data_IF_231036842004
#
_entry.id   IF_231036842004
#
_cell.length_a   1.000
_cell.length_b   1.000
_cell.length_c   1.000
_cell.angle_alpha   90.00
_cell.angle_beta   90.00
_cell.angle_gamma   90.00
#
_symmetry.space_group_name_H-M   'P 1'
#
loop_
_entity.id
_entity.type
_entity.pdbx_description
1 polymer ?
#
# COMPACT_ATOMS: atom_id res chain seq x y z
N UNK A 1 -8.00 -26.90 9.37
CA UNK A 1 -6.35 -27.70 9.60
C UNK A 1 -5.40 -26.57 10.48
N UNK A 2 -5.95 -25.97 12.13
CA UNK A 2 -5.10 -25.09 12.46
C UNK A 2 -4.16 -25.85 12.85
N UNK A 3 -2.72 -25.59 12.43
CA UNK A 3 -1.50 -26.46 13.08
C UNK A 3 -0.91 -27.27 12.49
N UNK A 4 -0.84 -27.20 11.09
CA UNK A 4 0.34 -27.68 10.29
C UNK A 4 1.38 -26.33 9.98
N UNK A 5 2.09 -27.47 10.51
CA UNK A 5 3.78 -26.65 10.11
C UNK A 5 3.66 -26.23 8.42
N UNK A 6 3.72 -25.30 7.94
CA UNK A 6 3.97 -24.64 6.62
C UNK A 6 5.22 -24.42 6.43
N UNK A 7 6.10 -24.73 5.27
CA UNK A 7 6.90 -24.41 4.71
C UNK A 7 6.43 -22.39 3.73
N UNK A 8 7.20 -21.55 4.42
CA UNK A 8 6.63 -20.57 3.36
C UNK A 8 7.42 -19.31 3.18
N UNK A 9 7.53 -19.71 1.87
CA UNK A 9 8.44 -18.52 0.57
C UNK A 9 7.86 -17.09 1.40
N UNK A 10 8.92 -15.99 1.47
CA UNK A 10 8.51 -14.35 1.84
C UNK A 10 8.99 -14.21 0.42
N UNK A 11 8.51 -13.68 -0.16
CA UNK A 11 8.92 -13.40 -1.61
C UNK A 11 8.02 -11.80 -2.00
N UNK A 12 9.58 -11.31 -2.05
CA UNK A 12 10.23 -9.54 -2.37
C UNK A 12 10.95 -10.01 -3.56
N UNK A 13 10.87 -8.08 -3.79
CA UNK A 13 11.77 -7.46 -4.76
C UNK A 13 12.67 -6.50 -4.58
N UNK A 14 14.09 -6.95 -5.13
CA UNK A 14 15.05 -5.76 -4.85
C UNK A 14 15.26 -4.83 -6.03
N UNK A 15 15.64 -4.30 -5.53
CA UNK A 15 16.02 -2.50 -6.98
C UNK A 15 17.53 -1.91 -6.61
N UNK A 16 17.84 -1.58 -7.60
CA UNK A 16 19.12 -1.04 -6.95
C UNK A 16 19.46 0.24 -6.18
N UNK A 17 18.40 0.71 -5.69
CA UNK A 17 18.33 2.17 -4.54
C UNK A 17 18.68 1.65 -3.46
N UNK A 18 19.22 0.19 -3.28
CA UNK A 18 19.55 0.43 -1.63
C UNK A 18 21.10 1.01 -1.27
N UNK A 19 21.06 2.34 -0.92
CA UNK A 19 22.81 2.71 -1.23
C UNK A 19 23.30 2.26 0.82
N UNK A 20 22.57 1.17 1.06
CA UNK A 20 23.51 0.87 1.89
C UNK A 20 24.23 -0.49 2.22
N UNK A 21 24.17 -0.55 0.50
CA UNK A 21 24.73 -2.49 0.61
C UNK A 21 26.51 -2.15 -0.12
N UNK A 22 26.30 -0.76 -0.57
CA UNK A 22 28.03 -0.36 -0.95
C UNK A 22 28.42 0.63 -0.49
N UNK A 23 28.95 0.27 0.59
CA UNK A 23 29.86 0.68 1.23
C UNK A 23 31.24 0.00 0.99
N UNK A 24 32.21 0.47 -0.03
CA UNK A 24 33.23 0.01 -0.23
C UNK A 24 34.13 0.76 0.95
N UNK A 25 34.85 -0.25 1.25
CA UNK A 25 35.78 0.36 2.30
C UNK A 25 36.84 1.18 1.49
N UNK A 26 36.70 2.51 2.04
CA UNK A 26 37.52 3.34 1.84
C UNK A 26 38.85 3.53 2.80
N UNK A 27 40.01 2.35 2.35
CA UNK A 27 41.03 2.48 3.20
C UNK A 27 42.09 3.90 3.44
N UNK A 28 41.30 4.35 4.67
CA UNK A 28 42.47 5.29 5.35
C UNK A 28 43.42 4.90 6.26
N UNK A 29 44.30 5.75 6.85
CA UNK A 29 45.47 4.74 7.40
C UNK A 29 45.29 5.64 8.88
N UNK A 30 45.95 4.72 9.68
CA UNK A 30 45.96 5.00 10.82
C UNK A 30 46.11 6.23 12.01
N UNK A 31 45.40 6.56 12.37
CA UNK A 31 45.81 7.66 13.51
C UNK A 31 44.72 8.40 14.01
N UNK A 32 44.23 8.21 15.00
CA UNK A 32 43.27 8.78 16.12
C UNK A 32 42.61 7.92 16.88
N UNK A 33 42.58 7.72 18.48
CA UNK A 33 41.55 6.57 18.46
C UNK A 33 40.17 7.21 19.03
N UNK A 34 39.58 6.05 18.57
CA UNK A 34 38.19 6.23 18.06
C UNK A 34 37.01 6.13 19.92
N UNK A 35 36.00 7.25 19.42
CA UNK A 35 35.50 7.56 20.92
C UNK A 35 34.10 6.30 20.39
N UNK A 36 34.07 5.61 21.31
CA UNK A 36 32.91 4.33 21.09
C UNK A 36 31.77 5.45 20.32
N UNK A 37 31.46 5.03 19.26
CA UNK A 37 30.20 5.23 18.73
C UNK A 37 29.13 4.29 20.14
N UNK A 38 28.35 4.95 19.84
CA UNK A 38 27.14 4.24 20.47
C UNK A 38 26.10 3.48 19.02
N UNK A 39 26.01 2.27 19.43
CA UNK A 39 25.57 1.09 18.30
C UNK A 39 24.46 1.94 18.33
N UNK A 40 24.12 2.86 17.07
CA UNK A 40 22.24 2.95 16.82
C UNK A 40 21.86 1.09 16.51
N UNK A 41 21.00 0.48 17.26
CA UNK A 41 20.28 -0.34 16.66
C UNK A 41 19.78 -0.34 15.21
N UNK A 42 20.12 -0.90 14.24
CA UNK A 42 19.73 -1.25 12.63
C UNK A 42 18.14 -1.32 13.29
N UNK A 43 17.11 -0.63 13.10
CA UNK A 43 15.48 -0.66 12.97
C UNK A 43 15.71 -2.21 11.85
N UNK A 44 15.03 -2.95 12.16
CA UNK A 44 14.40 -4.42 11.58
C UNK A 44 13.34 -3.74 10.28
N UNK A 45 13.40 -4.71 9.22
CA UNK A 45 12.49 -4.57 7.96
C UNK A 45 11.41 -5.43 7.94
N UNK A 46 10.19 -4.80 7.30
CA UNK A 46 9.37 -5.42 7.69
C UNK A 46 9.37 -6.81 7.39
N UNK A 47 9.80 -7.39 6.07
CA UNK A 47 10.27 -8.61 5.88
C UNK A 47 10.95 -9.57 7.02
N UNK A 48 11.58 -8.89 7.36
CA UNK A 48 12.25 -9.63 9.19
C UNK A 48 12.02 -9.52 9.88
N UNK A 49 11.01 -8.65 9.74
CA UNK A 49 9.68 -8.91 11.18
C UNK A 49 8.34 -9.85 10.83
N UNK A 50 8.56 -9.93 9.73
CA UNK A 50 7.30 -11.18 9.50
C UNK A 50 8.37 -12.42 9.49
N UNK A 51 9.43 -12.53 8.92
CA UNK A 51 10.10 -13.68 8.75
C UNK A 51 10.15 -14.07 10.57
N UNK A 52 10.41 -13.15 11.80
CA UNK A 52 10.18 -13.67 12.97
C UNK A 52 9.10 -14.09 13.44
N UNK A 53 7.66 -13.38 12.68
CA UNK A 53 6.18 -13.93 13.17
C UNK A 53 6.29 -14.87 12.65
N UNK A 54 6.66 -15.71 11.64
CA UNK A 54 6.01 -17.22 10.81
C UNK A 54 7.12 -18.20 11.40
N UNK A 55 8.58 -18.13 12.44
CA UNK A 55 8.89 -18.59 13.38
C UNK A 55 8.05 -18.53 14.60
N UNK A 56 7.36 -17.81 14.68
CA UNK A 56 6.91 -17.89 16.30
C UNK A 56 5.39 -18.48 16.19
N UNK A 57 4.77 -18.32 15.15
CA UNK A 57 3.61 -19.41 14.64
C UNK A 57 4.26 -20.78 14.22
N UNK A 58 5.52 -21.23 14.50
CA UNK A 58 5.82 -22.69 13.76
C UNK A 58 6.08 -22.93 13.03
N UNK A 59 5.64 -21.62 11.58
CA UNK A 59 6.29 -22.09 10.80
C UNK A 59 8.04 -22.36 9.68
N UNK A 60 8.06 -22.50 8.98
CA UNK A 60 9.40 -22.58 8.86
C UNK A 60 9.36 -21.92 7.33
N UNK A 61 9.79 -20.21 7.67
CA UNK A 61 9.84 -19.17 6.51
C UNK A 61 11.40 -19.50 6.07
N UNK A 62 11.69 -18.90 4.82
CA UNK A 62 12.72 -18.95 3.94
C UNK A 62 12.63 -17.53 3.10
N UNK A 63 13.46 -16.75 2.25
CA UNK A 63 13.14 -15.70 2.08
C UNK A 63 13.38 -16.28 0.16
N UNK A 64 12.77 -15.28 -0.48
CA UNK A 64 12.98 -15.81 -2.18
C UNK A 64 12.67 -14.37 -2.73
N UNK A 65 14.20 -13.87 -3.14
CA UNK A 65 14.20 -12.79 -3.81
C UNK A 65 14.21 -12.59 -5.40
N UNK A 66 13.21 -11.15 -5.96
CA UNK A 66 13.35 -11.27 -7.21
C UNK A 66 14.39 -10.01 -7.55
N UNK A 67 14.83 -10.30 -8.18
CA UNK A 67 15.97 -9.53 -8.14
C UNK A 67 16.33 -8.79 -10.01
N UNK A 68 14.79 -8.61 -10.13
CA UNK A 68 14.40 -8.01 -11.14
C UNK A 68 14.84 -8.60 -12.57
N UNK A 69 15.99 -10.02 -12.49
CA UNK A 69 16.12 -10.66 -14.02
C UNK A 69 15.11 -11.79 -14.58
N UNK A 70 15.18 -12.15 -14.80
CA UNK A 70 14.06 -13.43 -15.44
C UNK A 70 14.64 -14.44 -15.02
N UNK A 71 15.59 -14.81 -14.53
CA UNK A 71 15.85 -16.27 -13.64
C UNK A 71 15.44 -16.10 -12.61
N UNK A 72 15.20 -15.20 -11.93
CA UNK A 72 14.78 -15.03 -10.72
C UNK A 72 13.14 -15.48 -10.47
N UNK A 73 12.49 -14.83 -11.62
CA UNK A 73 11.02 -15.67 -12.05
C UNK A 73 10.90 -16.81 -12.71
N UNK A 74 12.05 -17.23 -12.90
CA UNK A 74 11.95 -18.62 -13.28
C UNK A 74 12.36 -19.60 -12.36
N UNK A 75 12.90 -19.04 -11.04
CA UNK A 75 13.29 -19.31 -10.34
C UNK A 75 11.98 -20.79 -9.25
N UNK A 76 10.82 -19.07 -9.26
CA UNK A 76 9.88 -18.95 -8.68
C UNK A 76 9.30 -20.91 -9.14
N UNK A 77 9.41 -21.40 -10.06
CA UNK A 77 8.74 -22.39 -10.82
C UNK A 77 9.47 -23.58 -9.96
N UNK A 78 10.31 -23.54 -9.20
CA UNK A 78 11.10 -24.83 -8.65
C UNK A 78 10.97 -24.30 -7.23
N UNK A 79 9.69 -23.29 -6.74
CA UNK A 79 9.79 -23.40 -5.23
C UNK A 79 8.87 -24.29 -4.49
N UNK A 80 9.47 -24.74 -3.54
CA UNK A 80 9.15 -25.65 -2.85
C UNK A 80 8.39 -25.46 -1.41
N UNK A 81 8.03 -24.09 -1.41
CA UNK A 81 6.84 -23.96 -0.14
C UNK A 81 5.24 -24.12 -0.64
N UNK A 82 4.40 -24.32 0.84
CA UNK A 82 3.17 -24.51 0.66
C UNK A 82 2.58 -23.83 0.22
N UNK A 83 3.18 -22.14 0.74
CA UNK A 83 2.31 -20.70 0.92
C UNK A 83 3.55 -19.81 0.62
N UNK A 84 3.08 -18.71 -0.87
CA UNK A 84 4.13 -17.88 -1.03
C UNK A 84 3.66 -16.59 -0.16
N UNK A 85 4.33 -16.12 0.93
CA UNK A 85 3.80 -14.80 1.85
C UNK A 85 4.56 -13.41 0.91
N UNK A 86 3.59 -12.96 0.30
CA UNK A 86 4.05 -12.28 -1.00
C UNK A 86 3.58 -10.43 -0.43
N UNK A 87 5.11 -10.32 -0.70
CA UNK A 87 5.73 -8.52 0.05
C UNK A 87 6.23 -7.96 -1.20
N UNK A 88 6.17 -8.42 -2.72
CA UNK A 88 6.22 -7.69 -3.97
C UNK A 88 5.91 -6.10 -4.29
N UNK A 89 5.97 -5.42 -4.71
CA UNK A 89 5.66 -3.94 -4.97
C UNK A 89 5.95 -3.67 -6.57
N UNK A 90 7.46 -4.74 -6.99
CA UNK A 90 7.74 -3.93 -8.14
C UNK A 90 7.99 -5.59 -9.04
N UNK A 91 8.52 -4.76 -10.00
CA UNK A 91 10.25 -5.86 -10.93
C UNK A 91 10.97 -4.97 -11.81
N UNK A 92 11.74 -5.03 -11.32
CA UNK A 92 12.90 -4.46 -11.83
C UNK A 92 12.90 -3.07 -11.44
N UNK A 93 12.09 -2.93 -10.96
CA UNK A 93 12.09 -1.11 -10.15
C UNK A 93 11.14 -0.63 -10.94
N UNK A 94 9.72 -1.40 -11.42
CA UNK A 94 8.69 -1.19 -12.07
C UNK A 94 7.68 -1.57 -11.73
N UNK A 95 6.93 -1.04 -10.74
CA UNK A 95 5.91 -0.95 -9.83
C UNK A 95 4.48 -1.34 -10.69
N UNK A 96 4.69 -0.96 -12.03
CA UNK A 96 3.51 -1.21 -13.26
C UNK A 96 3.48 -2.89 -13.47
N UNK A 97 4.61 -3.33 -12.78
CA UNK A 97 4.52 -4.99 -13.29
C UNK A 97 4.38 -5.60 -11.98
N UNK A 98 4.03 -5.53 -10.77
CA UNK A 98 3.41 -5.87 -9.61
C UNK A 98 2.41 -7.17 -9.76
N UNK A 99 1.78 -6.44 -10.56
CA UNK A 99 0.59 -7.58 -11.03
C UNK A 99 0.59 -8.71 -11.65
N UNK A 100 1.83 -8.54 -13.04
CA UNK A 100 2.48 -9.61 -13.54
C UNK A 100 3.51 -10.46 -12.54
N UNK A 101 3.79 -10.44 -11.54
CA UNK A 101 4.59 -11.44 -10.80
C UNK A 101 3.50 -12.16 -10.22
N UNK A 102 2.56 -11.08 -9.93
CA UNK A 102 1.49 -12.24 -8.66
C UNK A 102 0.94 -13.18 -10.21
N UNK A 103 0.32 -12.26 -11.28
CA UNK A 103 -0.43 -13.48 -12.11
C UNK A 103 0.66 -14.77 -12.51
N UNK A 104 2.53 -14.12 -12.40
CA UNK A 104 2.87 -15.48 -12.62
C UNK A 104 2.80 -16.73 -11.76
N UNK A 105 2.94 -16.06 -9.93
CA UNK A 105 2.42 -16.99 -9.28
C UNK A 105 1.60 -17.62 -9.15
N UNK A 106 0.09 -17.48 -9.78
CA UNK A 106 -1.15 -17.72 -10.00
C UNK A 106 -1.31 -18.80 -11.23
N UNK A 107 -0.47 -18.57 -12.21
CA UNK A 107 -0.23 -19.26 -13.38
C UNK A 107 0.80 -20.86 -13.10
N UNK A 108 1.05 -20.84 -12.29
CA UNK A 108 2.05 -21.62 -11.67
C UNK A 108 0.94 -22.53 -10.53
N UNK A 109 0.20 -22.13 -9.95
CA UNK A 109 -1.21 -22.73 -9.08
C UNK A 109 -0.73 -22.75 -7.96
N UNK A 110 0.59 -21.78 -7.41
CA UNK A 110 1.18 -21.73 -5.94
C UNK A 110 0.13 -21.12 -5.35
N UNK A 111 0.02 -21.33 -3.83
CA UNK A 111 -0.51 -20.76 -3.06
C UNK A 111 0.01 -19.42 -2.86
N UNK A 112 -0.89 -17.83 -2.61
CA UNK A 112 -0.17 -16.88 -1.97
C UNK A 112 -1.06 -16.00 -1.12
N UNK A 113 -0.64 -15.28 -0.41
CA UNK A 113 -1.63 -14.06 0.50
C UNK A 113 -1.42 -12.81 -0.25
N UNK A 114 -2.83 -12.42 -0.27
CA UNK A 114 -3.28 -11.01 -0.50
C UNK A 114 -3.61 -11.04 -1.72
N UNK A 115 -4.12 -10.00 -2.84
CA UNK A 115 -4.61 -9.63 -3.85
C UNK A 115 -4.35 -10.79 -5.07
N UNK A 116 -5.14 -10.63 -5.52
CA UNK A 116 -4.92 -11.05 -7.04
C UNK A 116 -4.92 -9.98 -8.02
N UNK A 117 -4.32 -10.79 -9.41
CA UNK A 117 -3.92 -9.67 -10.33
C UNK A 117 -4.68 -8.48 -10.48
N UNK A 118 -6.19 -9.04 -10.83
CA UNK A 118 -7.25 -8.06 -11.01
C UNK A 118 -7.39 -6.82 -10.08
N UNK A 119 -7.34 -7.58 -9.21
CA UNK A 119 -7.61 -6.63 -7.87
C UNK A 119 -6.18 -5.44 -7.89
N UNK A 120 -4.96 -6.22 -8.23
CA UNK A 120 -3.83 -4.97 -7.98
C UNK A 120 -3.66 -4.32 -9.30
N UNK A 121 -4.25 -4.85 -10.42
CA UNK A 121 -4.18 -3.79 -11.68
C UNK A 121 -5.33 -2.89 -11.58
N UNK A 122 -6.73 -3.20 -10.96
CA UNK A 122 -7.82 -2.47 -11.13
C UNK A 122 -7.28 -1.04 -9.54
N UNK A 123 -6.75 -1.48 -8.33
CA UNK A 123 -6.28 -0.54 -7.10
C UNK A 123 -5.16 0.52 -7.88
N UNK A 124 -4.02 -0.25 -8.73
CA UNK A 124 -3.15 0.63 -8.88
C UNK A 124 -3.31 1.72 -9.92
N UNK A 125 -4.16 1.69 -11.09
CA UNK A 125 -4.52 2.59 -11.99
C UNK A 125 -5.59 3.33 -11.27
N UNK A 126 -5.26 4.56 -10.46
CA UNK A 126 -6.19 5.01 -9.80
C UNK A 126 -7.08 5.98 -10.70
N UNK A 127 -7.09 5.95 -11.81
CA UNK A 127 -8.21 6.65 -12.84
C UNK A 127 -8.98 5.85 -13.12
N UNK A 128 -8.57 4.44 -13.05
CA UNK A 128 -9.82 2.82 -13.46
C UNK A 128 -10.36 2.77 -12.11
N UNK A 129 -9.59 2.93 -11.09
CA UNK A 129 -10.74 2.71 -9.60
C UNK A 129 -11.14 3.16 -9.23
N UNK A 130 -11.19 4.90 -9.73
CA UNK A 130 -12.01 5.83 -9.28
C UNK A 130 -13.13 6.01 -10.19
N UNK A 131 -13.10 5.45 -11.55
CA UNK A 131 -14.62 5.33 -12.69
C UNK A 131 -15.27 3.99 -12.06
N UNK A 132 -14.58 2.36 -11.04
CA UNK A 132 -15.15 1.87 -10.81
C UNK A 132 -16.03 2.27 -9.74
N UNK A 133 -15.37 3.18 -8.53
CA UNK A 133 -16.13 4.01 -7.54
C UNK A 133 -17.21 4.40 -8.04
N UNK A 134 -17.22 5.41 -9.05
CA UNK A 134 -18.21 6.32 -9.13
C UNK A 134 -19.41 5.34 -10.02
N UNK A 135 -18.81 4.34 -10.56
CA UNK A 135 -20.08 2.83 -11.06
C UNK A 135 -21.07 2.86 -9.39
N UNK A 136 -20.26 1.79 -8.60
CA UNK A 136 -20.86 1.54 -7.80
C UNK A 136 -21.74 2.76 -6.48
N UNK A 137 -21.40 3.94 -6.75
CA UNK A 137 -21.85 4.73 -6.36
C UNK A 137 -21.41 5.65 -4.80
N UNK A 138 -19.87 4.50 -4.75
CA UNK A 138 -19.06 5.38 -4.07
C UNK A 138 -18.30 6.70 -4.28
N UNK A 139 -18.25 7.64 -3.15
CA UNK A 139 -18.03 8.88 -3.13
C UNK A 139 -16.02 8.92 -3.82
N UNK A 140 -15.86 9.51 -4.46
CA UNK A 140 -14.59 9.84 -4.63
C UNK A 140 -14.22 11.32 -5.27
N UNK A 141 -13.66 12.12 -5.27
CA UNK A 141 -13.01 13.24 -5.70
C UNK A 141 -13.14 13.00 -6.90
N UNK A 142 -13.99 14.20 -7.43
CA UNK A 142 -13.89 14.76 -9.10
C UNK A 142 -12.42 14.63 -9.68
N UNK A 143 -12.52 14.05 -11.00
CA UNK A 143 -11.38 13.97 -11.41
C UNK A 143 -11.32 14.21 -13.10
N UNK A 144 -9.89 14.42 -13.18
CA UNK A 144 -9.57 14.20 -14.92
C UNK A 144 -8.00 13.57 -14.96
N UNK A 145 -7.86 13.36 -16.02
CA UNK A 145 -6.83 12.48 -16.93
C UNK A 145 -6.11 13.46 -17.67
N UNK A 146 -4.67 13.66 -17.97
CA UNK A 146 -3.86 14.23 -18.54
C UNK A 146 -2.98 13.40 -19.33
N UNK A 147 -2.88 13.16 -20.44
CA UNK A 147 -1.46 12.23 -20.98
C UNK A 147 -1.45 13.11 -22.47
N UNK A 148 0.03 13.31 -22.24
CA UNK A 148 0.72 14.00 -23.54
C UNK A 148 -0.12 15.06 -24.59
N UNK A 149 -0.55 16.05 -23.83
CA UNK A 149 -1.49 17.26 -24.14
C UNK A 149 -2.99 16.98 -24.30
N UNK A 150 -3.23 15.61 -24.04
CA UNK A 150 -4.47 15.42 -24.11
C UNK A 150 -5.20 15.84 -22.40
N UNK A 151 -6.22 16.26 -22.06
CA UNK A 151 -7.05 16.18 -20.91
C UNK A 151 -8.38 15.57 -21.20
N UNK A 152 -8.70 14.38 -20.13
CA UNK A 152 -10.00 14.03 -20.53
C UNK A 152 -10.89 14.39 -18.69
N UNK A 153 -11.73 14.23 -19.38
CA UNK A 153 -13.17 14.42 -18.43
C UNK A 153 -13.10 15.53 -17.29
N UNK A 154 -12.24 17.12 -18.15
CA UNK A 154 -11.99 18.47 -17.14
C UNK A 154 -13.10 18.99 -17.24
N UNK A 155 -14.22 18.74 -17.56
CA UNK A 155 -15.52 19.34 -16.91
C UNK A 155 -15.91 19.82 -15.47
N UNK A 156 -16.26 21.00 -15.04
CA UNK A 156 -16.61 21.31 -13.54
C UNK A 156 -15.56 21.17 -12.38
N UNK A 157 -14.68 20.56 -12.67
CA UNK A 157 -13.27 20.79 -11.85
C UNK A 157 -12.92 21.92 -11.01
N UNK A 158 -13.06 22.04 -10.13
CA UNK A 158 -13.28 23.47 -9.16
C UNK A 158 -11.73 23.31 -8.16
N UNK A 159 -10.57 24.36 -8.63
CA UNK A 159 -9.77 24.34 -7.72
C UNK A 159 -10.19 25.11 -6.06
N UNK A 160 -9.28 24.92 -5.25
CA UNK A 160 -8.07 23.91 -5.45
C UNK A 160 -8.19 22.51 -5.93
N UNK A 161 -6.68 22.00 -6.57
CA UNK A 161 -6.86 20.80 -7.01
C UNK A 161 -5.67 20.31 -6.46
N UNK A 162 -5.38 18.96 -6.36
CA UNK A 162 -4.38 18.08 -6.50
C UNK A 162 -4.52 17.19 -7.74
N UNK A 163 -2.66 17.29 -8.08
CA UNK A 163 -2.28 16.73 -9.50
C UNK A 163 -1.23 15.72 -8.84
N UNK A 164 -1.00 14.71 -9.57
CA UNK A 164 -0.12 13.50 -8.58
C UNK A 164 -0.40 12.10 -9.98
N UNK A 165 0.63 11.72 -9.99
CA UNK A 165 0.72 10.22 -10.72
C UNK A 165 -0.11 9.08 -11.00
N UNK A 166 -0.48 9.09 -11.73
CA UNK A 166 -2.01 7.78 -11.67
C UNK A 166 -1.29 6.65 -11.49
N UNK A 167 -0.07 6.30 -12.11
CA UNK A 167 0.19 4.96 -11.85
C UNK A 167 1.32 4.59 -10.23
N UNK A 168 1.73 5.52 -10.22
CA UNK A 168 2.75 5.33 -9.24
C UNK A 168 2.14 5.53 -7.63
N UNK A 169 2.95 4.66 -6.61
CA UNK A 169 2.28 4.27 -5.89
C UNK A 169 3.01 5.12 -4.11
N UNK A 170 3.23 4.71 -2.84
CA UNK A 170 3.85 5.34 -1.61
C UNK A 170 4.04 6.67 -1.89
N UNK A 171 3.03 7.61 -2.48
CA UNK A 171 3.02 8.79 -2.02
C UNK A 171 4.48 9.57 -3.30
N UNK A 172 4.72 8.90 -4.28
CA UNK A 172 5.78 8.83 -4.87
C UNK A 172 4.81 10.30 -5.99
N UNK A 173 5.80 11.29 -6.18
CA UNK A 173 5.54 12.49 -6.98
C UNK A 173 4.31 13.44 -6.29
N UNK A 174 4.25 13.45 -5.15
CA UNK A 174 2.98 13.81 -4.23
C UNK A 174 4.02 14.74 -3.29
N UNK A 175 4.21 16.27 -3.45
CA UNK A 175 5.13 17.02 -3.05
C UNK A 175 3.85 18.24 -2.62
N UNK A 176 4.67 19.10 -1.39
CA UNK A 176 4.10 20.30 -1.51
C UNK A 176 3.58 21.09 -2.38
N UNK A 177 3.85 21.19 -3.88
CA UNK A 177 3.31 21.43 -5.30
C UNK A 177 2.77 20.77 -5.98
N UNK A 178 2.20 19.19 -5.40
CA UNK A 178 1.00 18.87 -6.21
C UNK A 178 -0.47 19.70 -5.93
N UNK A 179 -0.62 20.40 -4.73
CA UNK A 179 -2.00 21.13 -4.82
C UNK A 179 -1.55 22.64 -5.39
N UNK A 180 -2.45 22.95 -6.13
CA UNK A 180 -2.63 24.09 -7.26
C UNK A 180 -3.60 24.37 -7.31
N UNK A 181 -3.49 25.79 -7.58
CA UNK A 181 -4.80 27.26 -6.81
C UNK A 181 -5.29 27.42 -8.30
N UNK A 182 -4.31 27.35 -9.77
CA UNK A 182 -5.22 27.79 -11.70
C UNK A 182 -4.37 27.23 -12.28
N UNK A 183 -5.05 27.54 -13.46
CA UNK A 183 -4.79 27.09 -14.70
C UNK A 183 -3.09 26.73 -14.91
N UNK A 184 -2.37 27.18 -14.63
CA UNK A 184 -0.84 27.67 -14.74
C UNK A 184 -0.28 26.58 -14.12
N UNK A 185 -0.42 26.70 -13.02
CA UNK A 185 0.21 25.78 -11.84
C UNK A 185 -0.11 24.13 -12.04
N UNK A 186 -1.57 24.14 -12.27
CA UNK A 186 -2.08 22.76 -12.67
C UNK A 186 -1.41 21.99 -14.27
N UNK A 187 -1.04 23.19 -15.13
CA UNK A 187 -0.43 22.88 -16.09
C UNK A 187 1.17 22.56 -16.20
N UNK A 188 1.70 23.01 -15.24
CA UNK A 188 2.92 23.20 -14.97
C UNK A 188 3.30 22.00 -14.26
N UNK A 189 2.41 21.37 -13.26
CA UNK A 189 2.26 19.98 -12.47
C UNK A 189 2.18 19.16 -13.13
N UNK A 190 1.31 18.87 -14.44
CA UNK A 190 1.05 17.96 -15.38
C UNK A 190 2.37 17.56 -15.90
N UNK A 191 3.14 18.55 -16.94
CA UNK A 191 4.18 18.18 -17.32
C UNK A 191 5.12 18.10 -16.60
N UNK A 192 5.48 18.31 -15.31
CA UNK A 192 6.37 17.87 -13.95
C UNK A 192 6.44 16.28 -14.36
N UNK A 193 4.76 16.03 -13.97
CA UNK A 193 4.91 14.56 -13.57
C UNK A 193 5.10 13.64 -14.81
N UNK A 194 4.47 14.38 -16.05
CA UNK A 194 4.83 13.26 -17.63
C UNK A 194 6.23 13.45 -17.76
N UNK A 195 7.11 14.29 -17.40
CA UNK A 195 8.94 14.17 -17.65
C UNK A 195 9.37 13.41 -16.63
N UNK A 196 9.03 13.53 -15.91
CA UNK A 196 9.55 12.92 -14.63
C UNK A 196 8.91 11.27 -14.33
N UNK A 197 7.88 11.01 -14.23
CA UNK A 197 7.42 9.72 -14.31
C UNK A 197 7.01 8.76 -15.42
N UNK A 198 6.83 9.58 -16.75
CA UNK A 198 6.12 8.55 -17.85
C UNK A 198 4.63 8.32 -17.25
N UNK A 199 4.14 8.74 -16.69
CA UNK A 199 2.87 8.26 -16.27
C UNK A 199 1.72 9.40 -16.22
N UNK A 200 0.48 9.24 -16.82
CA UNK A 200 -0.53 10.03 -17.10
C UNK A 200 -1.13 11.01 -15.32
N UNK A 201 -0.69 12.08 -15.43
CA UNK A 201 -1.09 13.24 -14.70
C UNK A 201 -2.58 12.68 -14.33
N UNK A 202 -3.12 12.27 -12.85
CA UNK A 202 -4.15 12.62 -12.60
C UNK A 202 -4.51 13.59 -11.33
N UNK A 203 -5.98 14.61 -12.10
CA UNK A 203 -5.88 15.72 -11.56
C UNK A 203 -7.51 15.66 -10.80
N UNK A 204 -7.38 15.66 -9.60
CA UNK A 204 -8.57 15.70 -8.36
C UNK A 204 -9.07 17.11 -7.80
N UNK A 205 -10.09 16.87 -7.37
CA UNK A 205 -10.72 17.93 -6.88
C UNK A 205 -9.85 18.07 -5.27
N UNK A 206 -8.64 18.81 -4.53
CA UNK A 206 -8.37 18.69 -3.09
C UNK A 206 -9.80 18.72 -1.99
N UNK A 207 -9.81 17.50 -1.42
CA UNK A 207 -10.45 17.49 -0.89
C UNK A 207 -9.87 17.69 1.13
N UNK A 208 -10.49 19.05 1.81
CA UNK A 208 -10.01 19.47 3.14
C UNK A 208 -10.97 18.58 3.57
N UNK A 209 -9.82 17.64 4.77
CA UNK A 209 -10.50 17.25 5.87
C UNK A 209 -9.55 16.10 6.23
N UNK A 210 -10.07 15.24 7.36
CA UNK A 210 -9.10 14.16 7.87
C UNK A 210 -8.63 13.01 7.04
N UNK A 211 -7.60 12.73 6.99
CA UNK A 211 -6.66 11.86 6.46
C UNK A 211 -7.04 10.34 7.26
N UNK A 212 -8.28 9.60 6.95
CA UNK A 212 -8.33 7.97 7.44
C UNK A 212 -7.97 6.96 6.86
N UNK A 213 -7.57 6.19 7.64
CA UNK A 213 -6.72 4.50 6.84
C UNK A 213 -8.02 3.71 7.58
N UNK A 214 -8.60 3.07 6.92
CA UNK A 214 -9.55 1.94 6.64
C UNK A 214 -8.35 0.55 6.88
N UNK A 215 -7.62 -0.04 7.78
CA UNK A 215 -7.42 -1.84 7.28
C UNK A 215 -8.79 -2.21 7.56
N UNK A 216 -8.52 -3.41 6.49
CA UNK A 216 -9.56 -4.48 6.12
C UNK A 216 -8.65 -5.81 6.27
N UNK A 217 -9.19 -6.83 6.97
CA UNK A 217 -8.95 -8.34 6.80
C UNK A 217 -10.22 -8.93 6.71
N UNK A 218 -9.60 -10.18 5.74
CA UNK A 218 -10.92 -11.38 5.46
C UNK A 218 -10.93 -10.97 3.96
N UNK A 219 -12.18 -11.41 3.43
CA UNK A 219 -12.33 -11.85 1.63
C UNK A 219 -13.85 -11.79 1.81
N UNK A 220 -14.45 -11.24 0.97
CA UNK A 220 -15.56 -11.18 0.39
C UNK A 220 -16.61 -10.41 1.56
N UNK A 221 -17.13 -11.71 1.90
CA UNK A 221 -18.80 -12.20 3.51
C UNK A 221 -17.83 -11.67 4.81
N UNK A 222 -16.90 -12.11 4.69
CA UNK A 222 -16.11 -12.06 6.07
C UNK A 222 -14.99 -11.29 6.35
N UNK A 223 -14.97 -10.01 5.57
CA UNK A 223 -14.23 -8.94 5.63
C UNK A 223 -14.30 -7.93 6.88
N UNK A 224 -13.72 -7.81 7.27
CA UNK A 224 -13.65 -7.01 8.39
C UNK A 224 -13.26 -5.84 8.35
N UNK A 225 -14.00 -4.22 8.64
CA UNK A 225 -13.00 -3.13 9.06
C UNK A 225 -12.11 -3.29 10.30
N UNK A 226 -11.00 -3.23 10.81
CA UNK A 226 -10.38 -2.85 11.85
C UNK A 226 -10.34 -1.22 12.54
N UNK A 227 -10.10 -0.97 13.30
CA UNK A 227 -9.88 0.47 13.53
C UNK A 227 -9.69 1.45 13.41
N UNK A 228 -9.89 2.59 12.72
CA UNK A 228 -9.67 3.70 11.85
C UNK A 228 -8.25 3.98 12.22
N UNK A 229 -7.43 4.17 11.88
CA UNK A 229 -6.10 4.83 11.59
C UNK A 229 -5.68 6.34 11.09
N UNK A 230 -5.72 7.65 11.70
CA UNK A 230 -5.41 8.90 11.36
C UNK A 230 -4.60 9.21 11.08
N UNK A 231 -3.45 10.12 9.57
CA UNK A 231 -3.01 10.77 9.59
C UNK A 231 -3.01 12.63 9.71
N UNK A 232 -2.74 12.23 11.17
CA UNK A 232 -2.86 13.57 11.95
C UNK A 232 -1.69 14.90 11.33
N UNK A 233 -2.65 15.74 10.37
CA UNK A 233 -1.61 16.90 9.79
C UNK A 233 -2.28 18.18 10.58
N UNK A 234 -3.02 18.09 11.31
CA UNK A 234 -3.48 19.33 12.36
C UNK A 234 -2.56 20.13 12.29
N UNK A 235 -1.17 19.66 12.89
CA UNK A 235 -0.39 20.44 13.49
C UNK A 235 0.56 21.29 12.06
N UNK A 236 0.49 20.85 10.93
CA UNK A 236 1.21 21.19 10.02
C UNK A 236 1.07 22.59 9.78
N UNK A 237 1.56 23.98 9.36
CA UNK A 237 1.57 25.74 9.03
C UNK A 237 0.61 25.81 8.49
N UNK A 238 0.26 26.90 8.95
CA UNK A 238 -1.19 27.44 8.10
C UNK A 238 -0.61 27.86 6.86
N UNK A 239 -1.47 27.40 5.96
CA UNK A 239 -1.11 27.51 4.47
C UNK A 239 -0.56 26.14 3.53
N UNK A 240 -0.04 25.18 4.57
CA UNK A 240 0.47 24.30 4.07
C UNK A 240 -0.67 23.26 3.75
N UNK A 241 -0.21 22.52 2.72
CA UNK A 241 -1.38 21.59 2.20
C UNK A 241 -1.40 20.43 2.62
N UNK A 242 -2.49 20.14 3.76
CA UNK A 242 -2.97 19.05 4.56
C UNK A 242 -3.05 17.68 3.70
N UNK A 243 -2.10 17.06 2.77
CA UNK A 243 -1.62 16.21 2.57
C UNK A 243 -0.71 15.19 2.66
N UNK A 244 -1.08 13.57 2.51
CA UNK A 244 -0.05 12.27 3.06
C UNK A 244 0.84 12.57 1.87
N UNK A 245 2.20 13.54 1.75
CA UNK A 245 2.71 13.73 0.67
C UNK A 245 4.09 12.71 1.07
N UNK A 246 5.54 12.63 0.10
CA UNK A 246 6.14 11.99 0.37
C UNK A 246 7.22 12.26 1.55
N UNK A 247 7.12 13.67 1.94
CA UNK A 247 8.11 14.27 2.74
C UNK A 247 7.25 13.83 3.82
N UNK A 248 6.18 13.94 4.50
CA UNK A 248 5.25 13.68 5.06
C UNK A 248 5.10 12.48 5.82
N UNK A 249 5.33 11.04 5.12
CA UNK A 249 5.43 9.38 5.47
C UNK A 249 6.95 9.63 5.10
N UNK A 250 7.90 9.74 4.64
CA UNK A 250 8.78 8.86 4.39
C UNK A 250 10.43 10.28 5.09
N UNK A 251 10.15 10.95 5.03
CA UNK A 251 11.95 11.93 4.98
C UNK A 251 11.79 12.48 7.04
N UNK A 252 12.41 11.12 7.47
CA UNK A 252 12.29 11.57 9.28
C UNK A 252 12.86 13.04 9.71
N UNK A 253 13.74 13.48 8.54
CA UNK A 253 14.39 14.86 9.14
C UNK A 253 13.82 16.12 8.53
N UNK A 254 12.87 16.01 7.87
CA UNK A 254 11.48 16.97 7.30
C UNK A 254 11.20 17.76 8.92
N UNK A 255 10.34 19.07 8.84
CA UNK A 255 9.66 19.32 9.46
C UNK A 255 8.39 18.88 9.91
N UNK A 256 8.01 18.64 8.52
CA UNK A 256 6.79 18.09 8.34
C UNK A 256 6.68 16.41 8.94
N UNK A 257 7.38 15.76 8.31
CA UNK A 257 6.99 14.58 8.99
C UNK A 257 7.28 14.86 10.61
N UNK A 258 8.35 15.24 11.41
CA UNK A 258 8.05 15.23 12.64
C UNK A 258 6.45 16.07 13.44
N UNK A 259 5.78 16.84 12.49
CA UNK A 259 4.65 17.41 13.01
C UNK A 259 3.74 16.43 12.41
N UNK A 260 3.75 15.33 11.66
CA UNK A 260 2.36 14.53 11.71
C UNK A 260 2.83 13.08 12.58
N UNK A 261 1.73 12.84 12.38
CA UNK A 261 1.79 11.03 12.91
C UNK A 261 0.10 10.32 12.85
N UNK A 262 1.02 9.02 12.64
CA UNK A 262 -0.38 8.02 12.13
C UNK A 262 -0.85 7.64 13.55
N UNK A 263 -1.91 7.43 13.72
CA UNK A 263 -2.39 7.56 14.83
C UNK A 263 -3.56 6.76 15.34
N UNK A 264 -4.48 6.44 16.21
CA UNK A 264 -5.35 5.42 16.29
C UNK A 264 -6.99 6.94 16.26
N UNK A 265 -7.48 7.15 14.99
CA UNK A 265 -8.65 7.88 14.73
C UNK A 265 -9.69 8.42 16.17
N UNK A 266 -9.08 9.58 16.61
CA UNK A 266 -10.21 9.84 17.83
C UNK A 266 -11.18 11.17 17.14
N UNK A 267 -12.36 10.96 18.61
CA UNK A 267 -13.43 11.68 17.94
C UNK A 267 -14.26 11.42 16.87
N UNK A 268 -14.41 10.66 16.62
CA UNK A 268 -15.34 9.99 15.29
C UNK A 268 -16.56 9.52 16.46
N UNK A 269 -17.78 10.17 16.01
CA UNK A 269 -19.42 8.95 16.47
C UNK A 269 -19.31 7.76 15.89
N UNK A 270 -20.20 7.07 16.13
CA UNK A 270 -20.17 5.68 15.83
C UNK A 270 -21.24 5.92 14.53
N UNK A 271 -21.50 7.15 14.03
CA UNK A 271 -22.43 6.94 12.76
C UNK A 271 -21.24 7.52 11.52
N UNK A 272 -20.79 7.87 11.92
CA UNK A 272 -18.85 8.06 10.87
C UNK A 272 -18.26 7.19 10.72
N UNK A 273 -17.79 6.59 12.19
CA UNK A 273 -17.45 5.17 11.82
C UNK A 273 -17.91 4.01 11.07
N UNK A 274 -19.48 4.50 11.13
CA UNK A 274 -20.45 3.34 10.49
C UNK A 274 -19.73 3.58 9.25
N UNK A 275 -20.06 4.87 8.67
CA UNK A 275 -19.67 5.54 7.33
C UNK A 275 -18.94 5.20 6.91
N UNK A 276 -17.54 5.64 7.43
CA UNK A 276 -16.64 4.99 6.94
C UNK A 276 -16.22 3.26 6.55
N UNK A 277 -16.06 3.04 7.84
CA UNK A 277 -16.34 1.55 8.03
C UNK A 277 -17.23 0.79 6.65
N UNK A 278 -18.30 1.10 5.79
CA UNK A 278 -19.45 0.64 5.24
C UNK A 278 -18.64 1.19 3.47
N UNK A 279 -17.85 2.61 3.35
CA UNK A 279 -17.11 3.21 2.15
C UNK A 279 -15.94 2.15 2.05
N UNK A 280 -15.02 1.87 3.38
CA UNK A 280 -14.10 1.40 2.90
C UNK A 280 -14.58 -0.22 2.31
N UNK A 281 -15.63 -0.80 2.58
CA UNK A 281 -15.77 -1.87 2.60
C UNK A 281 -16.46 -2.59 1.08
N UNK A 282 -17.23 -1.00 0.52
CA UNK A 282 -17.78 -1.38 -0.55
C UNK A 282 -16.64 -1.22 -1.66
N UNK A 283 -15.88 0.05 -1.01
CA UNK A 283 -14.49 0.18 -2.06
C UNK A 283 -13.42 -1.26 -2.26
N UNK A 284 -13.31 -1.68 -1.03
CA UNK A 284 -12.61 -3.47 -1.15
C UNK A 284 -13.12 -4.12 -2.13
N UNK A 285 -14.54 -4.04 -2.30
CA UNK A 285 -15.45 -5.25 -2.43
C UNK A 285 -15.31 -4.90 -3.86
N UNK A 286 -15.67 -3.84 -4.44
CA UNK A 286 -15.60 -3.27 -6.00
C UNK A 286 -14.26 -3.13 -6.78
N UNK A 287 -12.83 -3.48 -5.90
CA UNK A 287 -11.88 -3.81 -6.50
C UNK A 287 -11.35 -5.05 -6.19
N UNK A 288 -12.51 -5.99 -5.90
CA UNK A 288 -12.02 -7.71 -6.04
C UNK A 288 -11.08 -7.47 -4.85
N UNK A 289 -10.44 -6.75 -4.12
CA UNK A 289 -9.50 -6.96 -2.95
C UNK A 289 -10.09 -8.11 -1.86
N UNK A 290 -8.86 -8.84 -1.13
CA UNK A 290 -8.82 -10.06 -0.58
C UNK A 290 -7.94 -10.31 0.69
N UNK A 291 -8.12 -11.14 1.61
CA UNK A 291 -7.30 -11.69 2.70
C UNK A 291 -6.80 -10.39 3.39
N UNK A 292 -6.58 -8.91 2.90
CA UNK A 292 -6.31 -8.02 3.48
C UNK A 292 -5.88 -6.94 2.71
N UNK A 293 -6.05 -5.52 2.94
CA UNK A 293 -5.89 -3.86 2.36
C UNK A 293 -6.07 -3.40 3.02
N UNK A 294 -5.96 -2.18 2.43
CA UNK A 294 -5.71 -0.83 3.01
C UNK A 294 -6.57 0.03 2.44
N UNK A 295 -7.57 0.56 2.72
CA UNK A 295 -8.44 2.35 1.99
C UNK A 295 -8.39 2.86 2.60
N UNK A 296 -7.75 4.10 1.99
CA UNK A 296 -7.30 5.65 1.96
C UNK A 296 -8.13 6.79 2.13
N UNK A 297 -9.10 7.50 2.93
CA UNK A 297 -10.30 7.94 2.73
C UNK A 297 -10.28 9.66 3.22
N UNK A 298 -10.82 10.31 2.66
CA UNK A 298 -10.52 11.77 2.96
C UNK A 298 -12.16 11.80 4.12
N UNK A 299 -12.03 11.91 5.23
CA UNK A 299 -13.56 12.79 6.21
C UNK A 299 -13.68 14.33 6.07
N UNK A 300 -14.47 14.76 4.80
CA UNK A 300 -14.84 16.08 4.97
C UNK A 300 -15.19 16.78 5.69
N UNK A 301 -15.36 18.12 6.33
CA UNK A 301 -15.62 18.69 7.59
C UNK A 301 -17.13 19.00 7.40
N UNK A 302 -18.00 18.12 6.65
CA UNK A 302 -19.62 18.26 6.30
C UNK A 302 -20.14 16.77 6.68
N UNK A 303 -19.02 15.73 6.96
CA UNK A 303 -19.68 14.56 7.13
C UNK A 303 -19.20 13.30 5.75
N UNK A 304 -18.89 13.75 5.05
CA UNK A 304 -18.92 13.50 3.50
C UNK A 304 -17.19 12.13 3.76
N UNK A 305 -17.34 11.28 3.30
CA UNK A 305 -16.47 10.57 3.00
C UNK A 305 -16.22 10.19 1.67
N UNK A 306 -14.65 10.34 1.29
CA UNK A 306 -14.15 10.47 -0.22
C UNK A 306 -12.98 9.04 -0.19
N UNK A 307 -13.40 8.65 -1.12
CA UNK A 307 -12.19 7.46 -1.13
C UNK A 307 -11.37 7.72 -2.02
N UNK A 308 -9.85 7.85 -1.41
CA UNK A 308 -8.74 8.33 -2.42
C UNK A 308 -7.83 7.23 -2.89
N UNK A 309 -7.27 6.30 -2.13
CA UNK A 309 -7.34 5.09 -3.02
C UNK A 309 -7.28 3.84 -2.09
N UNK A 310 -7.33 2.65 -2.83
CA UNK A 310 -7.11 1.30 -2.25
C UNK A 310 -5.52 0.57 -2.60
N UNK A 311 -5.30 0.27 -1.26
CA UNK A 311 -4.21 -0.75 -1.16
C UNK A 311 -3.99 -2.23 -1.00
N UNK A 312 -4.17 -2.42 -1.93
CA UNK A 312 -4.29 -3.90 -2.25
C UNK A 312 -3.39 -5.04 -1.21
N UNK A 313 -2.01 -4.54 -1.51
CA UNK A 313 -0.70 -5.14 -0.73
C UNK A 313 0.01 -3.91 0.07
N UNK A 314 -0.77 -3.22 1.67
CA UNK A 314 -0.35 -2.16 1.89
C UNK A 314 0.62 -2.62 2.96
N UNK A 315 1.42 -1.87 3.32
CA UNK A 315 2.90 -1.91 4.12
C UNK A 315 2.63 -2.69 5.41
N UNK A 316 3.07 -3.40 5.90
CA UNK A 316 2.87 -4.70 7.24
C UNK A 316 4.08 -4.56 8.11
N UNK A 317 4.36 -3.85 7.96
CA UNK A 317 6.21 -3.11 9.36
C UNK A 317 5.14 -2.94 9.98
N UNK A 318 5.90 -3.47 11.40
CA UNK A 318 4.70 -3.35 12.78
C UNK A 318 4.48 -2.21 13.17
N UNK A 319 5.15 -1.07 12.73
CA UNK A 319 4.52 0.53 13.09
C UNK A 319 4.02 1.08 12.04
N UNK A 320 3.35 0.41 11.04
CA UNK A 320 2.40 1.19 9.71
C UNK A 320 1.39 1.22 10.36
N UNK A 321 0.32 1.66 9.87
CA UNK A 321 -1.21 1.97 9.70
C UNK A 321 -1.74 0.88 10.12
N UNK A 322 -1.58 -0.10 8.93
CA UNK A 322 -2.31 -1.94 8.95
C UNK A 322 -2.05 -2.53 10.22
N UNK A 323 -0.49 -2.51 10.31
CA UNK A 323 -0.07 -3.07 11.64
C UNK A 323 -1.19 -2.45 13.47
N UNK A 324 -1.14 -1.07 13.20
CA UNK A 324 -1.80 -0.45 14.19
C UNK A 324 -3.18 -0.52 13.93
N UNK A 325 -3.60 -0.64 13.20
CA UNK A 325 -4.73 -0.82 13.10
C UNK A 325 -5.13 -2.73 13.62
N UNK A 326 -4.79 -3.24 13.30
CA UNK A 326 -4.99 -4.94 13.68
C UNK A 326 -4.38 -4.66 14.96
N UNK A 327 -3.44 -4.15 16.12
CA UNK A 327 -3.04 -4.02 17.47
C UNK A 327 -4.52 -3.14 17.93
N UNK A 328 -4.88 -2.43 17.21
CA UNK A 328 -6.48 -1.39 18.28
C UNK A 328 -7.36 -2.07 18.24
N UNK A 329 -7.81 -3.69 17.49
CA UNK A 329 -8.27 -4.65 17.20
C UNK A 329 -8.43 -5.56 18.56
N UNK A 330 -6.81 -5.49 19.03
CA UNK A 330 -6.83 -6.55 19.93
C UNK A 330 -5.77 -7.36 19.69
N UNK A 331 -5.13 -7.97 18.17
CA UNK A 331 -4.36 -8.69 17.64
C UNK A 331 -2.83 -8.32 17.93
N UNK A 332 -2.43 -9.28 18.36
CA UNK A 332 -0.72 -9.25 18.54
C UNK A 332 -0.42 -8.95 16.94
N UNK A 333 1.00 -8.69 16.72
CA UNK A 333 1.93 -8.22 15.41
C UNK A 333 1.60 -9.71 14.63
N UNK A 334 2.09 -10.92 15.67
CA UNK A 334 2.24 -12.35 15.00
C UNK A 334 0.63 -13.12 15.05
N UNK A 335 -0.63 -12.43 15.44
CA UNK A 335 -1.68 -12.79 15.37
C UNK A 335 -1.88 -12.71 14.14
N UNK A 336 -1.90 -10.96 13.55
CA UNK A 336 -2.07 -10.42 12.70
C UNK A 336 -1.38 -11.33 11.20
N UNK A 337 -0.40 -11.20 11.24
CA UNK A 337 0.39 -12.50 10.17
C UNK A 337 -0.39 -13.58 10.08
N UNK A 338 -0.66 -14.72 10.99
CA UNK A 338 -0.90 -15.64 11.40
C UNK A 338 -2.90 -15.33 10.41
N UNK A 339 -3.65 -14.79 10.94
CA UNK A 339 -4.69 -14.36 9.94
C UNK A 339 -4.65 -14.31 8.85
N UNK A 340 -3.59 -13.41 7.82
CA UNK A 340 -3.09 -13.24 6.95
C UNK A 340 -3.12 -14.98 5.97
N UNK A 341 -2.25 -15.72 6.75
CA UNK A 341 -2.07 -17.23 6.27
C UNK A 341 -3.12 -18.02 6.60
N UNK A 342 -4.06 -18.12 7.24
CA UNK A 342 -5.15 -18.87 7.39
C UNK A 342 -6.03 -18.07 6.51
N UNK A 343 -6.49 -16.62 6.20
CA UNK A 343 -7.45 -16.35 5.36
C UNK A 343 -6.92 -16.89 3.70
N UNK A 344 -5.83 -16.69 3.32
CA UNK A 344 -4.94 -17.45 2.11
C UNK A 344 -4.95 -18.82 1.85
N UNK A 345 -4.70 -19.52 2.87
CA UNK A 345 -4.80 -20.81 2.80
C UNK A 345 -6.68 -21.45 2.83
N UNK A 346 -7.24 -20.95 3.37
CA UNK A 346 -8.69 -21.20 3.49
C UNK A 346 -9.22 -20.78 2.24
N UNK A 347 -9.12 -20.16 1.44
CA UNK A 347 -9.23 -19.58 -0.19
C UNK A 347 -8.74 -20.40 -0.55
N UNK A 348 -7.54 -21.41 -0.78
CA UNK A 348 -6.97 -22.00 -1.80
C UNK A 348 -7.71 -23.44 -1.86
N UNK A 349 -8.01 -23.72 -0.10
CA UNK A 349 -8.67 -24.60 -0.24
C UNK A 349 -10.35 -24.99 -0.84
N UNK A 350 -10.94 -24.09 -0.07
CA UNK A 350 -12.17 -23.69 -0.73
C UNK A 350 -12.23 -23.67 -2.65
N UNK A 351 -11.67 -23.14 -3.34
CA UNK A 351 -11.45 -23.38 -4.58
C UNK A 351 -11.09 -24.69 -5.29
N UNK A 352 -10.15 -25.61 -4.33
CA UNK A 352 -9.90 -26.61 -4.82
C UNK A 352 -11.37 -27.57 -4.46
N UNK A 353 -12.10 -27.22 -3.57
CA UNK A 353 -13.23 -28.41 -3.14
C UNK A 353 -14.32 -27.73 -4.66
N UNK A 354 -14.28 -26.63 -4.57
CA UNK A 354 -15.29 -25.99 -5.55
C UNK A 354 -15.14 -26.99 -6.58
N UNK A 355 -13.92 -26.55 -7.61
CA UNK A 355 -13.28 -27.55 -8.45
C UNK A 355 -13.39 -28.78 -8.68
N UNK A 356 -13.27 -29.56 -7.61
CA UNK A 356 -13.91 -30.90 -7.37
C UNK A 356 -15.19 -31.61 -7.43
N UNK A 357 -15.93 -30.57 -7.18
CA UNK A 357 -17.35 -31.04 -6.83
C UNK A 357 -17.80 -30.67 -8.46
N UNK A 358 -17.57 -29.48 -8.82
CA UNK A 358 -17.60 -29.20 -10.53
C UNK A 358 -17.16 -30.63 -11.48
N UNK A 359 -16.48 -31.39 -11.19
CA UNK A 359 -15.79 -32.30 -12.11
C UNK A 359 -16.69 -33.91 -11.63
N UNK A 360 -17.45 -33.69 -11.10
CA UNK A 360 -18.70 -34.58 -10.85
C UNK A 360 -19.99 -34.53 -11.02
#
# INVERSE_FOLDING_TARGET
MIGAKLKIALLYDVWNEDPVATAKEETTPPHKPRKKVKTVKKEKTDREEIFEALQKLGHEPSYFELDGRPQSLHSLSRCDADLIFNLTESFDGDDTKEMNVVAYVDLLGLRYTGAGPHAIILAQDKAIAKKIFAFHGIKTPFFATAYRGRIEHAHDISFPLIVKPSWEDGSIGIDAGAVVKNVKEMMERVEYIQDEFDSPALIEEYIEGREIYAGILGSYERAEVLPMIELDLSRLPEGTPKIASYDVKFEKNTEVYKLTKSQIAENLDEETVNRLSDTALAAYRALKLRDYGRIDMRLAPNGDVYVIEANPNPWLASRQEFAMAAKASGLSYTEMIGAIIDLAMSRHLNANLAAAAAMR
#
